data_IF_871398514877
#
_entry.id   IF_871398514877
#
_cell.length_a   1.000
_cell.length_b   1.000
_cell.length_c   1.000
_cell.angle_alpha   90.00
_cell.angle_beta   90.00
_cell.angle_gamma   90.00
#
_symmetry.space_group_name_H-M   'P 1'
#
loop_
_entity.id
_entity.type
_entity.pdbx_description
1 polymer ?
#
# COMPACT_ATOMS: atom_id res chain seq x y z
N UNK A 1 -3.83 -5.37 9.35
CA UNK A 1 -3.14 -6.57 8.69
C UNK A 1 -3.52 -8.04 9.67
N UNK A 2 -3.93 -8.82 9.32
CA UNK A 2 -4.09 -10.20 9.79
C UNK A 2 -2.57 -10.90 9.89
N UNK A 3 -2.81 -11.32 11.18
CA UNK A 3 -1.35 -12.20 11.74
C UNK A 3 -1.82 -13.56 11.03
N UNK A 4 -3.23 -13.59 11.17
CA UNK A 4 -3.45 -15.41 10.71
C UNK A 4 -3.04 -15.56 9.06
N UNK A 5 -3.46 -14.22 8.43
CA UNK A 5 -2.75 -14.24 7.13
C UNK A 5 -1.61 -14.54 6.50
N UNK A 6 -0.76 -13.87 7.27
CA UNK A 6 1.11 -13.82 7.48
C UNK A 6 1.17 -15.04 8.10
N UNK A 7 0.43 -15.99 8.82
CA UNK A 7 0.63 -17.29 9.53
C UNK A 7 0.54 -18.17 8.23
N UNK A 8 -0.62 -18.29 7.57
CA UNK A 8 -0.86 -19.18 6.33
C UNK A 8 -0.15 -19.10 5.37
N UNK A 9 0.40 -17.51 4.55
CA UNK A 9 1.68 -17.54 3.91
C UNK A 9 2.91 -18.16 4.31
N UNK A 10 3.66 -18.16 5.67
CA UNK A 10 4.71 -18.56 5.99
C UNK A 10 4.41 -19.95 6.40
N UNK A 11 3.63 -20.46 6.71
CA UNK A 11 3.41 -22.36 7.47
C UNK A 11 2.61 -23.53 6.03
N UNK A 12 1.81 -22.53 5.53
CA UNK A 12 0.83 -23.52 4.64
C UNK A 12 1.42 -23.54 3.17
N UNK A 13 1.44 -21.87 2.73
CA UNK A 13 2.69 -21.71 1.50
C UNK A 13 3.88 -22.17 1.46
N UNK A 14 4.74 -22.01 2.65
CA UNK A 14 6.37 -22.04 2.83
C UNK A 14 6.65 -20.59 2.40
N UNK A 15 5.74 -19.78 2.08
CA UNK A 15 6.71 -17.93 1.69
C UNK A 15 7.70 -18.31 2.72
N UNK A 16 9.02 -17.86 2.20
CA UNK A 16 9.47 -17.34 2.75
C UNK A 16 9.84 -16.07 4.15
N UNK A 17 9.94 -16.50 5.44
CA UNK A 17 9.27 -15.14 6.49
C UNK A 17 10.21 -13.40 5.82
N UNK A 18 11.48 -13.74 5.60
CA UNK A 18 12.12 -12.34 4.79
C UNK A 18 10.77 -12.03 3.39
N UNK A 19 10.68 -12.86 2.67
CA UNK A 19 9.94 -12.45 1.58
C UNK A 19 8.54 -11.28 2.10
N UNK A 20 7.62 -11.94 2.94
CA UNK A 20 6.35 -11.15 3.60
C UNK A 20 7.00 -10.12 4.42
N UNK A 21 7.97 -10.11 5.25
CA UNK A 21 8.71 -9.14 5.80
C UNK A 21 8.67 -7.72 4.96
N UNK A 22 9.33 -7.90 3.92
CA UNK A 22 9.70 -7.02 2.94
C UNK A 22 8.50 -7.07 2.32
N UNK A 23 7.58 -7.62 2.02
CA UNK A 23 6.17 -7.33 0.90
C UNK A 23 5.22 -6.43 2.50
N UNK A 24 5.51 -6.34 3.57
CA UNK A 24 5.13 -5.62 4.39
C UNK A 24 5.45 -4.22 4.60
N UNK A 25 6.88 -4.11 4.70
CA UNK A 25 7.75 -3.13 4.69
C UNK A 25 7.34 -2.39 3.16
N UNK A 26 7.11 -2.50 2.39
CA UNK A 26 6.91 -2.26 0.66
C UNK A 26 5.28 -1.29 0.93
N UNK A 27 4.56 -2.46 1.68
CA UNK A 27 3.34 -1.45 1.83
C UNK A 27 3.30 -0.38 2.72
N UNK A 28 3.98 -0.83 3.79
CA UNK A 28 3.94 0.25 4.44
C UNK A 28 4.63 1.74 4.17
N UNK A 29 5.46 1.74 3.15
CA UNK A 29 6.72 2.87 2.82
C UNK A 29 5.34 3.67 1.53
N UNK A 30 4.72 2.61 1.22
CA UNK A 30 3.71 3.13 0.09
C UNK A 30 2.54 3.98 0.53
N UNK A 31 1.96 3.17 1.77
CA UNK A 31 0.74 4.21 2.61
C UNK A 31 1.66 5.08 3.06
N UNK A 32 2.70 5.72 3.39
CA UNK A 32 3.15 6.60 3.78
C UNK A 32 3.49 8.06 3.14
N UNK A 33 4.34 6.96 1.75
CA UNK A 33 3.92 8.15 0.51
C UNK A 33 2.51 9.32 0.38
N UNK A 34 1.72 7.65 0.14
CA UNK A 34 0.34 8.53 -0.16
C UNK A 34 -0.66 9.05 0.81
N UNK A 35 0.23 9.19 2.16
CA UNK A 35 -0.36 10.30 3.25
C UNK A 35 0.42 11.03 3.26
N UNK A 36 1.41 11.19 2.73
CA UNK A 36 2.23 12.79 2.37
C UNK A 36 1.60 13.17 0.97
N UNK A 37 1.77 12.80 0.31
CA UNK A 37 0.57 13.46 -0.80
C UNK A 37 -0.41 13.84 -0.70
N UNK A 38 -1.22 13.46 -0.14
CA UNK A 38 -2.82 13.35 0.39
C UNK A 38 -2.49 14.76 1.09
N UNK A 39 -1.65 15.21 2.31
CA UNK A 39 -1.61 15.88 2.84
C UNK A 39 -1.31 17.22 2.11
N UNK A 40 -0.24 16.96 1.53
CA UNK A 40 0.49 18.44 1.11
C UNK A 40 -0.57 18.67 -0.48
N UNK A 41 -1.67 17.80 -1.24
CA UNK A 41 -2.96 18.26 -1.75
C UNK A 41 -3.86 19.01 -1.34
N UNK A 42 -4.23 17.72 -0.18
CA UNK A 42 -4.91 19.20 0.69
C UNK A 42 -4.32 20.59 1.26
N UNK A 43 -3.45 20.58 1.56
CA UNK A 43 -2.83 22.01 1.77
C UNK A 43 -2.73 22.73 0.74
N UNK A 44 -2.98 22.35 -0.29
CA UNK A 44 -2.68 23.11 -1.45
C UNK A 44 -4.34 23.53 -2.41
N UNK A 45 -5.35 23.27 -1.40
CA UNK A 45 -7.08 23.73 -1.58
C UNK A 45 -7.26 22.19 -2.32
N UNK A 46 -6.80 20.96 -2.43
CA UNK A 46 -7.66 20.16 -3.10
C UNK A 46 -8.78 19.61 -2.43
N UNK A 47 -9.69 19.46 -3.41
CA UNK A 47 -11.39 19.03 -2.51
C UNK A 47 -11.18 17.77 -2.56
N UNK A 48 -12.17 17.14 -1.46
CA UNK A 48 -12.57 15.69 -1.18
C UNK A 48 -12.69 14.71 -2.59
N UNK A 49 -12.86 15.51 -3.48
CA UNK A 49 -13.47 14.17 -4.66
C UNK A 49 -11.91 13.98 -5.39
N UNK A 50 -11.31 15.15 -5.44
CA UNK A 50 -9.44 15.01 -5.74
C UNK A 50 -8.63 14.19 -5.04
N UNK A 51 -8.88 14.40 -3.85
CA UNK A 51 -8.21 13.34 -2.85
C UNK A 51 -8.60 11.79 -3.16
N UNK A 52 -9.65 11.77 -3.24
CA UNK A 52 -10.36 10.39 -3.83
C UNK A 52 -10.09 9.89 -5.05
N UNK A 53 -10.11 10.71 -5.84
CA UNK A 53 -9.78 10.34 -7.12
C UNK A 53 -8.39 10.11 -7.31
N UNK A 54 -7.09 11.01 -6.93
CA UNK A 54 -6.09 10.73 -6.49
C UNK A 54 -5.80 9.22 -5.68
N UNK A 55 -6.42 9.10 -4.60
CA UNK A 55 -5.95 7.87 -3.99
C UNK A 55 -6.59 6.78 -4.47
N UNK A 56 -7.24 6.83 -5.22
CA UNK A 56 -7.72 5.31 -5.99
C UNK A 56 -6.93 5.12 -7.67
N UNK A 57 -6.55 6.38 -8.18
CA UNK A 57 -5.13 6.39 -9.20
C UNK A 57 -4.27 5.89 -8.46
N UNK A 58 -3.40 6.31 -7.60
CA UNK A 58 -2.19 6.22 -6.87
C UNK A 58 -2.51 4.36 -6.74
N UNK A 59 -3.62 3.94 -5.66
CA UNK A 59 -3.57 2.82 -5.45
C UNK A 59 -3.80 1.39 -6.82
N UNK A 60 -4.29 1.89 -8.14
CA UNK A 60 -4.51 1.20 -9.15
C UNK A 60 -2.83 1.08 -9.72
N UNK A 61 -2.03 2.07 -9.57
CA UNK A 61 -1.01 2.32 -10.41
C UNK A 61 0.12 1.19 -9.29
N UNK A 62 -0.46 0.97 -7.88
CA UNK A 62 0.41 0.30 -7.03
C UNK A 62 0.47 -1.35 -7.83
N UNK A 63 -0.72 -1.82 -7.99
CA UNK A 63 -1.44 -2.83 -8.04
C UNK A 63 -1.08 -3.59 -9.71
N UNK A 64 -0.65 -2.28 -10.72
CA UNK A 64 -0.59 -2.38 -11.60
C UNK A 64 0.92 -2.56 -11.43
N UNK A 65 1.62 -2.07 -11.08
CA UNK A 65 3.28 -2.32 -10.61
C UNK A 65 3.50 -3.81 -9.78
N UNK A 66 2.66 -3.82 -8.88
CA UNK A 66 2.89 -5.47 -8.47
C UNK A 66 2.50 -6.46 -9.46
N UNK A 67 1.60 -6.32 -10.55
CA UNK A 67 1.21 -7.83 -11.10
C UNK A 67 2.08 -7.50 -12.48
N UNK A 68 2.60 -6.49 -12.90
CA UNK A 68 3.84 -6.25 -14.09
C UNK A 68 5.11 -7.24 -13.80
#
# INVERSE_FOLDING_TARGET
MNHEAIGRLVIEDGVPVERVAMAITLAKIASAALESDVKLLRLRGATDDELDAYSKRRNAELNDWLLA
#
